data_IF_272152144979
#
_entry.id   IF_272152144979
#
_cell.length_a   1.000
_cell.length_b   1.000
_cell.length_c   1.000
_cell.angle_alpha   90.00
_cell.angle_beta   90.00
_cell.angle_gamma   90.00
#
_symmetry.space_group_name_H-M   'P 1'
#
loop_
_entity.id
_entity.type
_entity.pdbx_description
1 polymer ?
#
# COMPACT_ATOMS: atom_id res chain seq x y z
N UNK A 1 -36.05 60.83 9.86
CA UNK A 1 -34.69 61.03 9.42
C UNK A 1 -33.78 61.25 10.26
N UNK A 2 -33.22 60.72 11.25
CA UNK A 2 -31.65 60.68 11.00
C UNK A 2 -30.87 58.88 10.60
N UNK A 3 -29.96 58.83 10.05
CA UNK A 3 -28.68 59.79 10.17
C UNK A 3 -27.19 58.74 9.93
N UNK A 4 -26.74 58.94 8.96
CA UNK A 4 -25.55 58.34 8.27
C UNK A 4 -24.66 58.11 9.11
N UNK A 5 -23.53 56.51 9.15
CA UNK A 5 -22.26 56.41 9.25
C UNK A 5 -21.41 56.28 10.59
N UNK A 6 -21.06 55.03 11.03
CA UNK A 6 -19.40 54.90 11.54
C UNK A 6 -19.42 52.99 11.66
N UNK A 7 -19.20 52.73 10.53
CA UNK A 7 -18.78 51.68 9.60
C UNK A 7 -17.28 51.45 9.79
N UNK A 8 -16.55 52.19 11.27
CA UNK A 8 -14.86 52.10 11.82
C UNK A 8 -14.61 50.43 11.32
N UNK A 9 -14.11 50.47 9.63
CA UNK A 9 -13.31 49.41 9.08
C UNK A 9 -11.64 49.33 9.53
N UNK A 10 -11.97 49.10 10.66
CA UNK A 10 -10.52 48.28 11.69
C UNK A 10 -9.00 48.00 10.47
N UNK A 11 -8.07 48.48 10.29
CA UNK A 11 -7.33 48.18 9.15
C UNK A 11 -7.05 46.30 8.99
N UNK A 12 -7.02 45.85 7.92
CA UNK A 12 -6.92 44.69 7.73
C UNK A 12 -5.49 43.61 8.00
N UNK A 13 -5.08 44.07 9.35
CA UNK A 13 -3.78 43.25 9.45
C UNK A 13 -3.70 41.95 10.21
N UNK A 14 -3.31 41.67 8.69
CA UNK A 14 -2.16 40.40 9.25
C UNK A 14 -3.15 38.94 9.56
N UNK A 15 -4.25 38.68 11.16
CA UNK A 15 -4.46 37.77 11.41
C UNK A 15 -5.60 37.31 10.59
N UNK A 16 -6.46 37.41 9.35
CA UNK A 16 -7.49 36.51 8.83
C UNK A 16 -6.99 36.01 7.74
N UNK A 17 -5.84 37.09 6.80
CA UNK A 17 -4.87 36.29 5.78
C UNK A 17 -4.11 35.01 6.42
N UNK A 18 -3.66 35.05 7.50
CA UNK A 18 -3.24 33.60 8.10
C UNK A 18 -3.96 32.99 8.46
N UNK A 19 -5.48 32.93 8.43
CA UNK A 19 -6.58 32.10 8.99
C UNK A 19 -6.72 31.51 7.54
N UNK A 20 -7.02 32.04 6.45
CA UNK A 20 -7.21 31.24 5.38
C UNK A 20 -5.99 30.20 4.78
N UNK A 21 -4.94 30.58 5.19
CA UNK A 21 -3.85 29.26 4.71
C UNK A 21 -3.42 28.25 5.39
N UNK A 22 -4.38 28.01 6.60
CA UNK A 22 -4.19 26.93 7.04
C UNK A 22 -5.45 25.70 6.19
N UNK A 23 -5.28 25.21 4.82
CA UNK A 23 -5.70 24.33 4.78
C UNK A 23 -6.12 22.75 5.74
N UNK A 24 -7.01 22.96 6.27
CA UNK A 24 -7.45 21.96 7.59
C UNK A 24 -7.25 20.32 6.32
N UNK A 25 -6.14 19.93 6.93
CA UNK A 25 -6.34 18.79 6.17
C UNK A 25 -7.36 17.90 6.73
N UNK A 26 -8.28 17.78 5.70
CA UNK A 26 -9.81 17.01 6.36
C UNK A 26 -9.71 15.81 6.14
N UNK A 27 -9.83 15.18 7.50
CA UNK A 27 -9.61 13.39 7.82
C UNK A 27 -10.52 12.61 6.79
N UNK A 28 -9.85 11.77 6.45
CA UNK A 28 -10.01 11.28 5.06
C UNK A 28 -11.90 10.72 5.70
N UNK A 29 -12.93 10.74 4.77
CA UNK A 29 -14.01 9.59 5.23
C UNK A 29 -13.72 8.53 5.42
N UNK A 30 -14.91 8.02 6.33
CA UNK A 30 -14.95 6.73 6.69
C UNK A 30 -14.68 5.95 5.52
N UNK A 31 -15.47 6.16 4.13
CA UNK A 31 -15.77 5.52 2.85
C UNK A 31 -14.25 5.60 2.39
N UNK A 32 -13.58 6.84 2.42
CA UNK A 32 -12.14 6.73 1.50
C UNK A 32 -11.01 6.06 2.31
N UNK A 33 -11.20 5.95 3.81
CA UNK A 33 -10.84 4.86 4.71
C UNK A 33 -10.89 3.41 4.22
N UNK A 34 -12.02 3.14 4.11
CA UNK A 34 -12.67 1.83 3.69
C UNK A 34 -12.00 1.18 2.17
N UNK A 35 -12.24 2.01 1.48
CA UNK A 35 -11.35 2.06 -0.04
C UNK A 35 -9.88 1.63 0.00
N UNK A 36 -9.49 2.53 0.80
CA UNK A 36 -7.97 2.27 1.08
C UNK A 36 -7.72 0.89 1.64
N UNK A 37 -8.47 0.85 2.42
CA UNK A 37 -8.04 -0.54 3.27
C UNK A 37 -8.25 -1.35 1.59
N UNK A 38 -9.69 -1.85 1.66
CA UNK A 38 -9.45 -2.48 0.26
C UNK A 38 -8.47 -2.76 -0.53
N UNK A 39 -7.95 -1.22 -1.05
CA UNK A 39 -7.15 -1.18 -2.40
C UNK A 39 -5.84 -1.94 -1.55
N UNK A 40 -5.18 -1.48 -0.92
CA UNK A 40 -4.22 -2.21 0.16
C UNK A 40 -4.40 -4.28 0.67
N UNK A 41 -5.57 -4.41 0.93
CA UNK A 41 -5.63 -5.93 0.75
C UNK A 41 -5.93 -6.76 -0.25
N UNK A 42 -6.30 -5.48 -1.70
CA UNK A 42 -5.99 -6.66 -3.03
C UNK A 42 -4.54 -6.63 -3.12
N UNK A 43 -3.62 -5.70 -3.19
CA UNK A 43 -2.25 -5.29 -3.58
C UNK A 43 -1.97 -6.95 -2.61
N UNK A 44 -2.16 -6.74 -1.51
CA UNK A 44 -1.24 -8.13 -0.59
C UNK A 44 -1.72 -9.03 -0.85
N UNK A 45 -2.83 -9.27 -1.39
CA UNK A 45 -3.20 -10.58 -1.57
C UNK A 45 -2.11 -11.02 -3.39
N UNK A 46 -2.03 -10.28 -4.12
CA UNK A 46 -1.46 -10.18 -5.13
C UNK A 46 0.14 -10.41 -4.84
N UNK A 47 0.57 -9.69 -4.14
CA UNK A 47 2.11 -9.50 -3.91
C UNK A 47 2.26 -11.17 -3.30
N UNK A 48 1.23 -11.37 -1.95
CA UNK A 48 1.24 -13.14 -1.44
C UNK A 48 1.20 -14.01 -2.62
N UNK A 49 1.08 -13.95 -3.83
CA UNK A 49 0.50 -14.95 -4.26
C UNK A 49 1.71 -15.09 -5.39
N UNK A 50 2.72 -13.60 -5.74
CA UNK A 50 4.05 -13.34 -6.37
C UNK A 50 5.10 -13.81 -5.19
N UNK A 51 4.42 -13.79 -4.08
CA UNK A 51 5.54 -14.24 -3.13
C UNK A 51 5.78 -15.75 -3.43
N UNK A 52 4.88 -16.16 -2.72
CA UNK A 52 4.38 -17.72 -2.87
C UNK A 52 5.18 -18.20 -4.30
N UNK A 53 5.37 -17.79 -5.39
CA UNK A 53 6.01 -18.05 -6.70
C UNK A 53 7.29 -18.54 -7.04
N UNK A 54 8.19 -17.34 -6.12
CA UNK A 54 9.39 -16.55 -5.72
C UNK A 54 9.90 -17.18 -4.32
N UNK A 55 9.25 -17.86 -3.57
CA UNK A 55 10.02 -18.75 -2.38
C UNK A 55 9.74 -20.00 -3.10
N UNK A 56 9.14 -20.94 -4.12
CA UNK A 56 9.29 -22.31 -4.66
C UNK A 56 10.52 -22.01 -5.82
N UNK A 57 10.92 -20.85 -6.82
CA UNK A 57 12.02 -21.02 -7.22
C UNK A 57 12.98 -21.07 -6.32
N UNK A 58 13.26 -19.94 -5.66
CA UNK A 58 14.51 -20.14 -4.73
C UNK A 58 14.37 -21.46 -3.59
N UNK A 59 13.35 -21.67 -3.26
CA UNK A 59 13.49 -23.59 -3.18
C UNK A 59 13.88 -24.70 -4.04
N UNK A 60 13.81 -24.52 -5.25
CA UNK A 60 14.28 -25.36 -6.33
C UNK A 60 15.63 -25.08 -6.99
N UNK A 61 15.75 -23.75 -6.76
CA UNK A 61 17.19 -23.27 -6.85
C UNK A 61 18.51 -23.74 -5.72
N UNK A 62 17.61 -24.04 -4.53
CA UNK A 62 18.75 -24.62 -3.52
C UNK A 62 18.69 -25.99 -3.49
N UNK A 63 17.57 -26.72 -4.08
CA UNK A 63 17.57 -28.24 -4.54
C UNK A 63 18.61 -28.62 -5.74
N UNK A 64 18.72 -27.69 -6.45
CA UNK A 64 19.91 -27.82 -8.03
C UNK A 64 21.25 -27.25 -7.39
N UNK A 65 21.38 -26.74 -6.50
CA UNK A 65 22.80 -26.22 -5.65
C UNK A 65 23.28 -27.24 -4.63
N UNK A 66 22.77 -27.70 -3.81
CA UNK A 66 22.99 -29.35 -3.58
C UNK A 66 24.23 -29.89 -4.40
N UNK A 67 24.81 -30.52 -4.10
CA UNK A 67 26.16 -31.08 -4.59
C UNK A 67 26.05 -33.11 -4.25
N UNK A 68 25.54 -32.99 -3.22
CA UNK A 68 25.12 -33.98 -2.37
C UNK A 68 24.09 -34.74 -2.77
N UNK A 69 24.29 -36.24 -3.06
CA UNK A 69 22.86 -36.95 -3.71
C UNK A 69 21.32 -36.95 -2.65
N UNK A 70 20.58 -36.28 -3.60
CA UNK A 70 19.36 -35.90 -2.94
C UNK A 70 18.78 -36.92 -2.24
N UNK A 71 18.22 -37.03 -1.28
CA UNK A 71 17.03 -37.74 -0.90
C UNK A 71 15.86 -38.10 -1.62
N UNK A 72 15.32 -39.59 -1.72
CA UNK A 72 13.96 -39.84 -2.64
C UNK A 72 12.82 -38.43 -2.67
N UNK A 73 12.56 -38.45 -1.65
CA UNK A 73 11.82 -37.15 -0.89
C UNK A 73 12.35 -35.97 -1.54
N UNK A 74 13.38 -35.40 -1.90
CA UNK A 74 13.94 -34.25 -2.55
C UNK A 74 13.44 -34.45 -3.69
N UNK A 75 14.00 -35.23 -3.95
CA UNK A 75 13.89 -35.42 -5.50
C UNK A 75 12.17 -35.51 -6.77
N UNK A 76 11.79 -36.32 -5.58
CA UNK A 76 10.16 -36.30 -5.64
C UNK A 76 9.49 -34.60 -5.59
N UNK A 77 10.07 -33.82 -4.52
CA UNK A 77 9.80 -32.54 -4.25
C UNK A 77 10.29 -31.73 -5.52
N UNK A 78 11.16 -32.10 -5.93
CA UNK A 78 12.24 -30.74 -7.11
C UNK A 78 11.46 -31.01 -8.41
N UNK A 79 10.68 -32.30 -8.50
CA UNK A 79 10.13 -33.34 -9.48
C UNK A 79 8.56 -32.40 -9.74
N UNK A 80 7.89 -32.38 -8.46
CA UNK A 80 6.92 -31.31 -8.34
C UNK A 80 6.96 -30.04 -8.84
N UNK A 81 8.13 -29.18 -8.31
CA UNK A 81 8.18 -28.05 -8.24
C UNK A 81 8.56 -27.46 -9.85
N UNK A 82 9.19 -28.45 -10.56
CA UNK A 82 9.58 -28.27 -12.06
C UNK A 82 8.24 -28.64 -12.66
N UNK A 83 7.72 -29.43 -12.50
CA UNK A 83 6.23 -29.73 -12.83
C UNK A 83 5.54 -28.51 -12.98
N UNK A 84 4.95 -27.78 -11.73
CA UNK A 84 4.13 -27.09 -11.36
C UNK A 84 4.70 -25.54 -11.62
N UNK A 85 5.95 -25.31 -12.19
CA UNK A 85 6.60 -23.85 -13.10
C UNK A 85 6.18 -24.26 -14.72
N UNK A 86 6.58 -25.53 -15.17
CA UNK A 86 6.42 -26.04 -16.52
C UNK A 86 4.56 -25.98 -16.96
N UNK A 87 4.12 -25.97 -16.03
CA UNK A 87 2.83 -25.82 -16.03
C UNK A 87 1.83 -24.96 -16.97
#
# INVERSE_FOLDING_TARGET
VPGEDDQSARPVGVKAAKAKAKKSVSKPSLEEEEREFHTMWEIRQKDFALKEKLNNQKLLDTLIAKTEPLSELETALKTKLLKDMLA
#
